data_IF_069949373048
#
_entry.id   IF_069949373048
#
_cell.length_a   1.000
_cell.length_b   1.000
_cell.length_c   1.000
_cell.angle_alpha   90.00
_cell.angle_beta   90.00
_cell.angle_gamma   90.00
#
_symmetry.space_group_name_H-M   'P 1'
#
loop_
_entity.id
_entity.type
_entity.pdbx_description
1 polymer ?
#
# COMPACT_ATOMS: atom_id res chain seq x y z
N UNK A 1 -21.25 -63.56 -20.96
CA UNK A 1 -20.29 -62.50 -20.89
C UNK A 1 -20.59 -61.36 -19.92
N UNK A 2 -20.03 -60.79 -19.11
CA UNK A 2 -20.12 -59.71 -18.06
C UNK A 2 -19.37 -58.70 -18.97
N UNK A 3 -19.27 -57.55 -19.04
CA UNK A 3 -18.44 -56.48 -19.54
C UNK A 3 -18.21 -55.44 -18.00
N UNK A 4 -17.38 -55.09 -17.48
CA UNK A 4 -17.00 -54.94 -16.10
C UNK A 4 -17.77 -53.13 -16.33
N UNK A 5 -17.95 -52.30 -16.02
CA UNK A 5 -18.44 -50.51 -16.17
C UNK A 5 -17.34 -50.05 -16.20
N UNK A 6 -17.24 -49.04 -17.47
CA UNK A 6 -16.44 -48.12 -17.81
C UNK A 6 -16.11 -47.05 -16.83
N UNK A 7 -14.67 -47.02 -16.63
CA UNK A 7 -14.58 -45.92 -15.51
C UNK A 7 -14.58 -44.75 -16.75
N UNK A 8 -15.53 -43.31 -15.96
CA UNK A 8 -15.67 -42.59 -16.55
C UNK A 8 -13.99 -42.06 -15.73
N UNK A 9 -13.08 -41.89 -16.91
CA UNK A 9 -12.00 -41.14 -16.59
C UNK A 9 -12.38 -39.78 -16.68
N UNK A 10 -12.26 -38.70 -15.25
CA UNK A 10 -12.62 -37.50 -14.92
C UNK A 10 -11.10 -36.72 -15.73
N UNK A 11 -11.32 -36.16 -16.76
CA UNK A 11 -9.76 -35.48 -16.58
C UNK A 11 -9.35 -34.17 -16.23
N UNK A 12 -8.03 -34.35 -15.55
CA UNK A 12 -7.40 -34.14 -14.02
C UNK A 12 -8.09 -32.29 -14.24
N UNK A 13 -8.36 -32.05 -13.50
CA UNK A 13 -8.87 -30.17 -12.84
C UNK A 13 -8.01 -29.85 -13.88
N UNK A 14 -8.70 -28.76 -14.81
CA UNK A 14 -8.45 -28.08 -15.46
C UNK A 14 -7.39 -26.89 -14.69
N UNK A 15 -5.68 -26.94 -15.08
CA UNK A 15 -5.01 -26.27 -14.72
C UNK A 15 -5.38 -24.56 -14.63
N UNK A 16 -5.81 -23.90 -13.64
CA UNK A 16 -5.76 -22.73 -13.79
C UNK A 16 -4.85 -22.05 -14.09
N UNK A 17 -4.75 -22.21 -15.56
CA UNK A 17 -3.76 -20.94 -16.51
C UNK A 17 -3.96 -19.87 -15.90
N UNK A 18 -3.21 -19.70 -14.57
CA UNK A 18 -2.94 -17.92 -14.16
C UNK A 18 -2.92 -17.02 -15.16
N UNK A 19 -4.10 -16.46 -15.11
CA UNK A 19 -4.98 -15.51 -16.04
C UNK A 19 -3.94 -14.25 -15.55
N UNK A 20 -3.08 -13.66 -16.63
CA UNK A 20 -2.32 -12.87 -16.17
C UNK A 20 -3.03 -11.55 -16.68
N UNK A 21 -3.72 -10.76 -15.85
CA UNK A 21 -4.31 -9.11 -16.14
C UNK A 21 -3.30 -8.00 -16.24
N UNK A 22 -2.68 -7.71 -17.58
CA UNK A 22 -2.32 -6.70 -18.47
C UNK A 22 -2.86 -5.37 -17.36
N UNK A 23 -3.92 -5.08 -16.99
CA UNK A 23 -4.36 -4.18 -16.25
C UNK A 23 -3.43 -3.88 -14.44
N UNK A 24 -2.95 -5.40 -13.97
CA UNK A 24 -2.77 -5.22 -12.81
C UNK A 24 -1.07 -4.97 -12.83
N UNK A 25 -0.52 -5.12 -13.99
CA UNK A 25 0.91 -5.15 -14.05
C UNK A 25 1.14 -3.41 -14.39
N UNK A 26 0.55 -3.35 -15.20
CA UNK A 26 0.79 -1.53 -15.61
C UNK A 26 0.07 -0.81 -14.31
N UNK A 27 -0.72 -0.74 -13.46
CA UNK A 27 -1.23 0.16 -12.69
C UNK A 27 -0.28 -0.35 -11.48
N UNK A 28 0.50 -1.28 -11.98
CA UNK A 28 1.50 -1.58 -10.53
C UNK A 28 2.57 -0.72 -10.72
N UNK A 29 2.96 -1.08 -12.00
CA UNK A 29 4.04 0.20 -12.58
C UNK A 29 4.01 1.66 -12.76
N UNK A 30 2.66 1.85 -13.48
CA UNK A 30 2.41 3.38 -12.38
C UNK A 30 2.62 3.65 -11.67
N UNK A 31 2.24 3.10 -10.87
CA UNK A 31 2.19 3.50 -9.22
C UNK A 31 3.27 3.92 -8.49
N UNK A 32 4.30 2.69 -9.20
CA UNK A 32 5.71 3.20 -8.98
C UNK A 32 6.35 4.29 -9.99
N UNK A 33 5.86 4.49 -10.95
CA UNK A 33 6.92 5.48 -11.46
C UNK A 33 6.28 6.91 -10.95
N UNK A 34 4.83 7.21 -10.53
CA UNK A 34 4.51 8.41 -9.72
C UNK A 34 5.34 8.33 -8.70
N UNK A 35 5.20 7.38 -8.10
CA UNK A 35 6.11 7.09 -6.42
C UNK A 35 7.95 7.68 -6.47
N UNK A 36 8.44 7.68 -7.89
CA UNK A 36 9.52 7.98 -8.35
C UNK A 36 9.53 9.19 -7.80
N UNK A 37 8.57 10.01 -9.01
CA UNK A 37 8.20 11.74 -9.25
C UNK A 37 7.77 12.28 -7.91
N UNK A 38 7.21 11.70 -7.02
CA UNK A 38 6.47 12.71 -6.10
C UNK A 38 7.73 12.31 -5.05
N UNK A 39 8.80 11.54 -4.91
CA UNK A 39 9.96 11.34 -3.79
C UNK A 39 10.84 11.84 -4.22
N UNK A 40 10.97 12.46 -5.62
CA UNK A 40 12.00 12.58 -5.93
C UNK A 40 11.85 14.10 -6.71
N UNK A 41 11.19 15.18 -6.05
CA UNK A 41 11.19 16.84 -6.28
C UNK A 41 13.04 17.14 -5.73
N UNK A 42 13.24 17.93 -7.27
CA UNK A 42 14.99 18.62 -7.31
C UNK A 42 14.83 19.87 -5.94
N UNK A 43 13.58 20.19 -6.28
CA UNK A 43 13.11 21.00 -4.72
C UNK A 43 11.86 21.04 -4.00
N UNK A 44 11.84 21.13 -2.72
CA UNK A 44 10.32 21.04 -2.51
C UNK A 44 9.88 22.54 -2.62
N UNK A 45 10.58 23.67 -2.22
CA UNK A 45 9.91 24.68 -2.15
C UNK A 45 9.03 25.43 -3.29
N UNK A 46 9.67 24.78 -5.19
CA UNK A 46 8.97 25.01 -5.92
C UNK A 46 8.29 23.92 -6.57
N UNK A 47 7.76 22.74 -5.93
CA UNK A 47 6.59 22.05 -6.22
C UNK A 47 5.26 22.50 -6.52
N UNK A 48 5.02 21.33 -7.57
CA UNK A 48 3.65 22.17 -8.02
C UNK A 48 2.61 21.38 -6.71
N UNK A 49 1.62 22.09 -6.96
CA UNK A 49 0.93 22.07 -5.71
C UNK A 49 -0.13 20.59 -5.69
N UNK A 50 -0.39 20.01 -7.12
CA UNK A 50 -1.08 18.41 -6.90
C UNK A 50 0.26 17.64 -6.38
N UNK A 51 1.33 18.01 -6.63
CA UNK A 51 2.55 16.64 -6.12
C UNK A 51 2.98 16.96 -4.96
N UNK A 52 2.32 17.85 -4.41
CA UNK A 52 2.87 18.48 -2.60
C UNK A 52 2.05 17.62 -1.84
N UNK A 53 2.35 16.93 -0.58
CA UNK A 53 1.47 16.43 0.48
C UNK A 53 0.57 17.36 0.90
N UNK A 54 -0.69 16.56 1.38
CA UNK A 54 -1.84 17.80 2.30
C UNK A 54 -0.55 17.51 3.45
N UNK A 55 -0.95 19.48 4.05
CA UNK A 55 -0.41 19.74 5.37
C UNK A 55 -0.69 18.82 5.86
N UNK A 56 -1.97 18.39 6.91
CA UNK A 56 -2.32 17.42 7.52
C UNK A 56 -3.83 16.75 7.15
N UNK A 57 -4.59 17.37 7.38
CA UNK A 57 -5.96 17.24 6.76
C UNK A 57 -6.14 17.14 5.07
N UNK A 58 -7.36 16.37 4.62
CA UNK A 58 -7.26 15.89 3.07
C UNK A 58 -6.46 14.95 2.49
N UNK A 59 -6.61 15.28 0.67
CA UNK A 59 -5.82 14.04 -0.16
C UNK A 59 -5.39 14.94 -1.52
N UNK A 60 -3.87 15.37 -1.61
CA UNK A 60 -3.78 15.11 -3.01
C UNK A 60 -3.73 14.23 -3.98
N UNK A 61 -3.47 14.16 -5.22
CA UNK A 61 -3.05 13.08 -6.23
C UNK A 61 -1.74 12.57 -5.04
N UNK A 62 -0.68 13.23 -4.85
CA UNK A 62 0.55 12.36 -4.34
C UNK A 62 -0.20 11.49 -3.11
N UNK A 63 -0.68 12.17 -2.82
CA UNK A 63 -1.31 11.05 -1.67
C UNK A 63 -1.98 9.50 -1.56
N UNK A 64 -2.35 9.65 -3.28
CA UNK A 64 -2.88 8.35 -3.62
C UNK A 64 -1.91 7.71 -3.97
N UNK A 65 -0.49 7.60 -4.34
CA UNK A 65 0.59 6.80 -4.73
C UNK A 65 0.58 5.85 -3.56
N UNK A 66 0.96 6.00 -2.41
CA UNK A 66 1.34 5.05 -1.56
C UNK A 66 0.73 4.09 -1.19
N UNK A 67 -1.36 4.39 -0.55
CA UNK A 67 -2.24 3.27 -0.93
C UNK A 67 -2.47 2.35 -1.82
N UNK A 68 -2.13 3.19 -3.03
CA UNK A 68 -2.70 2.58 -4.53
C UNK A 68 -1.62 1.56 -4.39
N UNK A 69 -0.43 1.57 -4.18
CA UNK A 69 1.02 0.91 -3.86
C UNK A 69 0.21 -0.57 -3.65
N UNK A 70 0.07 -0.21 -1.95
CA UNK A 70 -0.64 -1.41 -1.32
C UNK A 70 -1.85 -2.09 -1.95
N UNK A 71 -2.96 -1.20 -2.05
CA UNK A 71 -3.69 -1.50 -2.91
C UNK A 71 -3.58 -2.78 -3.69
N UNK A 72 -2.55 -2.44 -4.32
CA UNK A 72 -2.50 -3.30 -5.63
C UNK A 72 -1.24 -4.48 -5.22
N UNK A 73 -0.46 -4.94 -4.39
CA UNK A 73 0.03 -5.47 -3.51
C UNK A 73 -1.30 -6.75 -3.06
N UNK A 74 -1.96 -6.36 -2.81
CA UNK A 74 -3.54 -6.99 -2.45
C UNK A 74 -3.87 -7.84 -3.17
N UNK A 75 -3.76 -6.84 -4.61
CA UNK A 75 -4.74 -7.60 -5.88
C UNK A 75 -3.22 -8.68 -6.31
N UNK A 76 -2.69 -8.42 -6.31
CA UNK A 76 -1.17 -9.32 -6.73
C UNK A 76 -1.38 -10.60 -5.49
N UNK A 77 -1.53 -10.44 -4.69
CA UNK A 77 -1.65 -11.38 -3.14
C UNK A 77 -2.31 -12.67 -3.71
N UNK A 78 -3.63 -12.21 -4.30
CA UNK A 78 -4.45 -13.09 -4.41
C UNK A 78 -4.20 -14.37 -6.18
N UNK A 79 -3.93 -13.82 -6.79
CA UNK A 79 -3.11 -14.49 -8.06
C UNK A 79 -1.48 -14.93 -7.48
N UNK A 80 -0.87 -14.58 -6.62
CA UNK A 80 0.50 -15.12 -6.50
C UNK A 80 0.02 -16.86 -5.29
N UNK A 81 -1.37 -16.38 -4.54
CA UNK A 81 -1.77 -17.40 -3.44
C UNK A 81 -2.83 -18.53 -4.77
N UNK A 82 -3.19 -18.06 -5.62
CA UNK A 82 -3.72 -19.29 -6.40
C UNK A 82 -3.07 -20.66 -6.79
N UNK A 83 -2.02 -20.28 -6.80
CA UNK A 83 -0.65 -21.67 -6.99
C UNK A 83 -1.07 -22.83 -5.76
N UNK A 84 -1.68 -22.27 -4.47
CA UNK A 84 -2.04 -22.87 -3.10
C UNK A 84 -3.52 -23.20 -2.95
N UNK A 85 -4.42 -23.32 -3.89
CA UNK A 85 -5.59 -23.00 -4.13
C UNK A 85 -6.01 -21.56 -2.52
N UNK A 86 -5.74 -20.38 -2.70
CA UNK A 86 -5.81 -19.29 -1.58
C UNK A 86 -6.11 -20.37 -0.17
N UNK A 87 -5.07 -21.33 0.04
CA UNK A 87 -5.37 -22.10 1.40
C UNK A 87 -3.95 -21.47 2.15
N UNK A 88 -3.60 -21.58 3.58
CA UNK A 88 -2.77 -21.70 4.10
C UNK A 88 -1.68 -23.41 3.98
N UNK A 89 -0.68 -22.88 3.88
CA UNK A 89 0.28 -23.78 3.66
C UNK A 89 1.85 -23.25 4.33
N UNK A 90 2.20 -24.27 5.35
CA UNK A 90 3.54 -24.21 5.89
C UNK A 90 4.40 -23.37 4.77
N UNK A 91 4.95 -24.16 3.09
CA UNK A 91 5.47 -23.61 2.16
C UNK A 91 5.09 -21.98 1.85
N UNK A 92 3.84 -21.82 2.21
CA UNK A 92 3.42 -20.69 1.98
C UNK A 92 3.69 -19.53 2.73
N UNK A 93 2.94 -20.11 4.20
CA UNK A 93 3.49 -19.30 5.05
C UNK A 93 5.17 -18.91 5.60
N UNK A 94 5.79 -19.73 4.93
CA UNK A 94 7.65 -19.40 5.20
C UNK A 94 7.98 -18.15 3.99
N UNK A 95 7.14 -18.23 3.10
CA UNK A 95 7.39 -17.40 1.47
C UNK A 95 6.68 -15.91 2.23
N UNK A 96 5.70 -16.05 2.72
CA UNK A 96 5.01 -14.65 3.70
C UNK A 96 5.99 -13.81 4.69
N UNK A 97 6.37 -15.27 5.59
CA UNK A 97 7.47 -14.72 6.92
C UNK A 97 8.49 -13.44 6.12
N UNK A 98 9.16 -14.88 5.18
CA UNK A 98 10.62 -14.04 4.66
C UNK A 98 10.48 -12.87 3.80
N UNK A 99 9.61 -12.67 2.74
CA UNK A 99 8.91 -12.01 2.05
C UNK A 99 8.79 -10.65 3.19
N UNK A 100 7.96 -10.71 4.24
CA UNK A 100 7.32 -9.91 5.08
C UNK A 100 8.84 -9.31 5.83
N UNK A 101 9.82 -10.01 6.28
CA UNK A 101 11.15 -9.56 6.84
C UNK A 101 11.95 -9.02 6.15
N UNK A 102 12.17 -9.64 4.93
CA UNK A 102 12.88 -8.76 4.17
C UNK A 102 12.66 -7.27 3.86
N UNK A 103 11.35 -7.28 3.28
CA UNK A 103 10.67 -5.49 3.24
C UNK A 103 10.62 -4.83 4.43
N UNK A 104 11.10 -5.26 5.55
CA UNK A 104 11.04 -4.15 6.98
C UNK A 104 12.32 -4.17 7.56
N UNK A 105 13.39 -5.41 6.63
CA UNK A 105 14.82 -5.34 6.72
C UNK A 105 15.44 -4.25 5.68
N UNK A 106 14.56 -4.21 4.68
CA UNK A 106 15.13 -3.43 3.64
C UNK A 106 14.81 -1.82 4.12
N UNK A 107 13.13 -2.04 4.63
CA UNK A 107 13.02 -0.34 4.71
C UNK A 107 13.83 0.29 6.06
N UNK A 108 14.33 -0.68 7.12
CA UNK A 108 14.97 -0.29 8.30
C UNK A 108 16.47 0.65 7.65
N UNK A 109 16.96 -0.54 6.59
CA UNK A 109 18.24 -0.27 6.07
C UNK A 109 17.93 1.36 5.24
N UNK A 110 17.13 1.36 4.66
CA UNK A 110 17.32 2.90 3.87
C UNK A 110 16.95 4.07 4.67
N UNK A 111 15.43 3.50 5.44
CA UNK A 111 15.63 4.70 7.03
C UNK A 111 16.96 5.51 7.38
N UNK A 112 18.19 4.62 7.46
CA UNK A 112 18.97 5.17 8.17
C UNK A 112 20.05 4.72 7.14
N UNK A 113 20.42 4.91 5.89
CA UNK A 113 21.00 4.99 4.64
C UNK A 113 21.21 5.92 4.85
N UNK A 114 22.88 6.76 4.43
CA UNK A 114 24.00 5.91 4.66
C UNK A 114 24.73 5.64 5.17
N UNK A 115 24.20 5.76 6.68
CA UNK A 115 24.46 5.18 7.66
C UNK A 115 26.03 6.17 8.36
N UNK A 116 26.33 6.64 7.91
CA UNK A 116 27.57 6.97 8.25
C UNK A 116 27.50 8.33 9.40
N UNK A 117 26.10 8.96 9.35
CA UNK A 117 25.92 10.10 10.41
C UNK A 117 24.59 10.14 11.25
N UNK A 118 24.30 8.64 10.96
CA UNK A 118 23.41 8.47 12.20
C UNK A 118 23.70 7.69 13.55
N UNK A 119 23.89 7.80 14.56
CA UNK A 119 23.51 6.56 15.90
C UNK A 119 22.41 5.92 16.08
N UNK A 120 22.72 4.70 16.49
CA UNK A 120 21.70 3.69 16.94
C UNK A 120 20.41 4.48 17.24
N UNK A 121 21.23 5.04 18.50
CA UNK A 121 19.88 6.00 19.41
C UNK A 121 18.95 6.87 18.48
N UNK A 122 18.96 7.22 17.60
CA UNK A 122 18.54 8.14 16.39
C UNK A 122 17.60 7.19 15.04
N UNK A 123 17.73 5.78 15.07
CA UNK A 123 17.36 5.31 13.92
C UNK A 123 15.74 5.56 13.63
N UNK A 124 15.11 5.81 12.25
CA UNK A 124 14.04 5.99 12.32
C UNK A 124 13.69 3.90 12.22
N UNK A 125 13.14 3.52 12.98
CA UNK A 125 12.16 2.37 12.90
C UNK A 125 11.23 2.04 11.78
N UNK A 126 9.85 2.88 12.16
CA UNK A 126 8.80 2.72 10.90
C UNK A 126 9.05 3.73 9.63
N UNK A 127 8.49 3.02 8.83
CA UNK A 127 8.69 4.11 7.12
C UNK A 127 7.65 2.62 6.46
N UNK A 128 7.87 3.34 5.21
CA UNK A 128 7.14 3.16 3.96
C UNK A 128 7.31 1.45 3.72
N UNK A 129 8.50 1.35 4.18
CA UNK A 129 8.60 -0.67 3.57
C UNK A 129 8.13 -1.72 4.62
N UNK A 130 8.64 -0.77 5.94
CA UNK A 130 7.70 -1.58 7.04
C UNK A 130 6.60 -1.70 6.99
N UNK A 131 5.70 -0.34 6.86
CA UNK A 131 4.45 -0.36 6.50
C UNK A 131 3.97 -1.45 5.30
N UNK A 132 4.26 -1.55 4.07
CA UNK A 132 4.42 -2.73 3.35
C UNK A 132 4.10 -4.03 3.92
N UNK A 133 5.77 -4.30 4.54
CA UNK A 133 6.03 -5.46 5.06
C UNK A 133 4.65 -5.94 5.92
N UNK A 134 4.50 -5.36 7.16
CA UNK A 134 3.45 -5.18 8.24
C UNK A 134 1.63 -5.35 7.54
N UNK A 135 1.65 -4.98 6.28
CA UNK A 135 0.02 -4.81 5.84
C UNK A 135 0.41 -5.66 4.71
N UNK A 136 1.20 -6.30 4.46
CA UNK A 136 1.06 -7.60 3.47
C UNK A 136 0.79 -8.85 4.22
N UNK A 137 1.89 -8.60 5.36
CA UNK A 137 2.49 -10.20 5.97
C UNK A 137 0.91 -10.41 6.87
N UNK A 138 0.23 -9.06 7.72
CA UNK A 138 -1.40 -9.46 8.44
C UNK A 138 -2.28 -9.87 7.21
N UNK A 139 -2.51 -8.91 6.41
CA UNK A 139 -3.14 -9.01 5.21
C UNK A 139 -3.26 -10.78 4.76
N UNK A 140 -2.42 -11.50 4.12
CA UNK A 140 -1.85 -12.60 4.07
C UNK A 140 -2.51 -13.69 4.73
N UNK A 141 -1.92 -13.67 6.35
CA UNK A 141 -2.34 -14.34 7.27
C UNK A 141 -4.22 -14.35 7.18
N UNK A 142 -4.73 -13.07 7.19
CA UNK A 142 -6.09 -12.82 7.57
C UNK A 142 -7.10 -13.65 6.44
N UNK A 143 -6.36 -13.37 4.86
CA UNK A 143 -6.70 -13.70 3.70
C UNK A 143 -6.79 -15.00 3.56
N UNK A 144 -5.60 -15.95 3.94
CA UNK A 144 -5.69 -17.23 4.15
C UNK A 144 -6.54 -18.48 5.07
N UNK A 145 -6.82 -17.60 6.44
CA UNK A 145 -7.39 -18.51 7.22
C UNK A 145 -9.05 -18.27 7.34
N UNK A 146 -9.60 -16.75 7.04
CA UNK A 146 -11.06 -15.99 7.01
C UNK A 146 -11.61 -16.51 5.54
N UNK A 147 -13.03 -16.65 5.81
CA UNK A 147 -13.82 -16.53 4.57
C UNK A 147 -13.87 -15.33 4.30
N UNK A 148 -14.34 -14.70 3.31
CA UNK A 148 -15.33 -13.70 2.34
C UNK A 148 -15.62 -12.80 3.36
N UNK A 149 -16.75 -13.32 4.14
CA UNK A 149 -17.45 -12.49 5.28
C UNK A 149 -17.06 -11.97 6.16
N UNK A 150 -16.18 -13.40 6.69
CA UNK A 150 -15.22 -12.73 8.40
C UNK A 150 -14.59 -11.58 7.88
N UNK A 151 -13.89 -11.79 6.52
CA UNK A 151 -12.68 -10.98 6.24
C UNK A 151 -13.50 -9.57 6.06
N UNK A 152 -14.48 -9.04 5.60
CA UNK A 152 -15.60 -7.89 5.55
C UNK A 152 -15.78 -7.42 7.00
N UNK A 153 -16.15 -8.16 7.82
CA UNK A 153 -16.57 -8.28 9.07
C UNK A 153 -14.96 -7.69 9.85
N UNK A 154 -13.85 -8.45 10.09
CA UNK A 154 -13.27 -7.59 10.02
C UNK A 154 -12.64 -6.63 9.53
N UNK A 155 -12.50 -5.81 8.71
CA UNK A 155 -12.57 -4.98 7.69
C UNK A 155 -12.82 -3.51 8.14
N UNK A 156 -14.26 -3.82 8.50
CA UNK A 156 -15.14 -2.94 9.23
C UNK A 156 -14.80 -2.86 10.93
N UNK A 157 -14.82 -4.04 11.54
CA UNK A 157 -13.91 -4.07 12.65
C UNK A 157 -12.69 -3.03 12.66
N UNK A 158 -11.47 -3.04 12.38
CA UNK A 158 -10.62 -2.35 11.94
C UNK A 158 -10.79 -0.99 11.94
N UNK A 159 -11.55 -1.13 10.92
CA UNK A 159 -11.74 0.85 10.40
C UNK A 159 -12.31 1.30 11.70
N UNK A 160 -14.22 0.86 12.25
CA UNK A 160 -14.66 1.19 13.07
C UNK A 160 -13.32 1.47 14.66
N UNK A 161 -12.84 0.52 15.34
CA UNK A 161 -12.44 0.19 16.15
C UNK A 161 -11.06 1.26 15.89
N UNK A 162 -10.21 1.41 14.82
CA UNK A 162 -9.45 2.61 14.90
C UNK A 162 -9.95 3.85 15.57
N UNK A 163 -10.79 4.34 14.70
CA UNK A 163 -11.70 5.28 14.61
C UNK A 163 -12.02 5.62 16.10
N UNK A 164 -12.77 4.22 16.82
CA UNK A 164 -12.90 4.66 18.61
C UNK A 164 -11.23 4.97 19.23
N UNK A 165 -10.86 3.75 18.77
CA UNK A 165 -9.22 4.04 19.68
C UNK A 165 -8.11 5.41 19.65
N UNK A 166 -8.50 6.34 18.33
CA UNK A 166 -8.06 7.28 18.09
C UNK A 166 -9.01 8.54 19.45
N UNK A 167 -9.88 8.80 18.97
CA UNK A 167 -11.37 9.03 19.75
C UNK A 167 -10.72 9.22 21.17
N UNK A 168 -10.49 7.88 21.79
CA UNK A 168 -10.27 7.43 23.18
C UNK A 168 -9.15 7.95 23.68
N UNK A 169 -8.03 7.52 23.42
CA UNK A 169 -6.68 7.47 23.42
C UNK A 169 -6.08 8.45 23.16
N UNK A 170 -6.65 9.58 23.03
CA UNK A 170 -5.70 10.61 22.61
C UNK A 170 -5.26 11.99 23.97
N UNK A 171 -5.14 13.08 23.74
CA UNK A 171 -4.78 13.82 24.86
C UNK A 171 -6.43 14.07 25.66
N UNK A 172 -6.63 13.90 26.66
CA UNK A 172 -7.31 14.06 27.13
C UNK A 172 -8.14 15.61 27.09
N UNK A 173 -9.19 16.52 26.47
CA UNK A 173 -9.58 17.60 26.07
C UNK A 173 -8.77 18.30 24.83
N UNK A 174 -8.08 17.56 24.32
CA UNK A 174 -7.69 17.99 22.90
C UNK A 174 -8.20 17.85 21.86
N UNK A 175 -7.63 17.63 20.58
CA UNK A 175 -8.62 17.04 19.67
C UNK A 175 -7.71 16.46 19.24
N UNK A 176 -8.78 14.51 19.18
CA UNK A 176 -8.18 13.88 18.86
C UNK A 176 -7.33 13.49 17.59
N UNK A 177 -7.16 13.95 16.56
CA UNK A 177 -6.99 13.97 15.03
C UNK A 177 -6.06 14.86 14.74
N UNK A 178 -5.45 16.46 15.87
CA UNK A 178 -4.55 16.65 15.61
C UNK A 178 -2.99 16.24 15.54
N UNK A 179 -2.04 17.03 15.33
CA UNK A 179 -0.79 16.33 15.12
C UNK A 179 -0.06 15.83 16.17
N UNK A 180 -0.16 16.90 17.29
CA UNK A 180 0.57 16.88 18.77
C UNK A 180 -0.42 15.67 19.52
N UNK A 181 -1.46 15.74 19.56
CA UNK A 181 -2.53 15.46 20.60
C UNK A 181 -3.38 13.63 20.30
N UNK A 182 -2.60 12.92 18.92
CA UNK A 182 -3.58 11.95 18.69
C UNK A 182 -3.01 10.43 19.38
N UNK A 183 -3.55 9.66 19.65
CA UNK A 183 -3.26 8.49 20.10
C UNK A 183 -2.08 7.56 19.00
N UNK A 184 -2.01 8.07 18.15
CA UNK A 184 -0.82 7.78 17.22
C UNK A 184 0.59 8.22 17.35
N UNK A 185 0.67 9.33 17.70
CA UNK A 185 1.64 9.57 18.30
C UNK A 185 2.20 9.40 19.55
N UNK A 186 1.46 9.24 20.60
CA UNK A 186 1.45 8.59 21.68
C UNK A 186 1.68 7.20 22.10
N UNK A 187 1.27 6.43 21.19
CA UNK A 187 1.60 5.09 21.03
C UNK A 187 2.84 4.79 20.64
N UNK A 188 3.44 5.56 19.82
CA UNK A 188 4.85 5.58 19.00
C UNK A 188 5.80 6.15 19.75
N UNK A 189 5.26 7.03 20.07
CA UNK A 189 6.55 7.28 21.41
C UNK A 189 6.93 6.87 22.49
N UNK A 190 5.77 5.89 23.02
CA UNK A 190 5.79 4.50 24.26
C UNK A 190 6.67 3.70 23.72
N UNK A 191 6.32 3.43 22.37
CA UNK A 191 7.32 2.36 22.16
C UNK A 191 8.54 2.41 21.39
N UNK A 192 8.77 3.73 20.80
CA UNK A 192 10.22 4.00 20.14
C UNK A 192 10.87 5.21 20.48
N UNK A 193 10.02 5.96 21.90
CA UNK A 193 10.69 7.09 22.24
C UNK A 193 10.75 8.49 20.69
N UNK A 194 11.17 9.02 21.23
CA UNK A 194 10.92 10.73 20.02
C UNK A 194 12.36 9.92 19.51
N UNK A 195 13.17 9.82 19.77
CA UNK A 195 14.48 9.81 18.97
C UNK A 195 14.42 8.96 17.84
N UNK A 196 13.38 7.74 17.60
CA UNK A 196 13.16 6.70 16.62
C UNK A 196 11.94 7.17 15.49
N UNK A 197 11.47 8.01 15.66
CA UNK A 197 10.19 8.63 14.80
C UNK A 197 10.93 9.65 13.79
N UNK A 198 10.31 9.57 13.01
CA UNK A 198 10.00 10.47 12.10
C UNK A 198 10.15 12.44 12.29
N UNK A 199 11.35 13.08 11.62
CA UNK A 199 11.58 14.69 12.46
C UNK A 199 10.76 15.36 10.72
N UNK A 200 10.93 14.79 9.83
CA UNK A 200 10.63 15.69 8.69
C UNK A 200 8.73 16.49 9.26
N UNK A 201 8.09 16.59 10.21
CA UNK A 201 7.32 17.42 10.69
C UNK A 201 7.57 18.44 11.89
N UNK A 202 6.58 19.32 12.02
CA UNK A 202 6.95 20.45 13.39
C UNK A 202 7.46 19.46 14.29
N UNK A 203 7.07 18.22 14.31
CA UNK A 203 7.71 17.30 16.22
C UNK A 203 7.92 15.72 15.48
N UNK A 204 8.40 15.30 16.33
CA UNK A 204 8.73 14.09 15.98
C UNK A 204 7.54 13.09 15.77
N UNK A 205 6.78 12.66 14.86
CA UNK A 205 5.57 11.94 14.20
C UNK A 205 6.21 10.97 13.44
N UNK A 206 5.94 9.67 13.36
CA UNK A 206 5.93 8.55 11.81
C UNK A 206 5.03 8.38 11.41
N UNK A 207 4.05 9.23 10.00
CA UNK A 207 2.91 8.73 9.34
C UNK A 207 2.98 7.31 9.07
N UNK A 208 3.97 6.35 9.19
CA UNK A 208 3.81 4.63 8.71
C UNK A 208 3.91 4.16 10.59
N UNK A 209 3.39 4.78 11.06
CA UNK A 209 3.32 4.39 12.89
C UNK A 209 2.86 2.85 12.85
N UNK A 210 2.96 2.13 14.24
CA UNK A 210 1.95 1.33 14.67
C UNK A 210 0.88 0.91 14.51
N UNK A 211 0.23 1.90 15.19
CA UNK A 211 -1.40 1.87 15.81
C UNK A 211 -1.61 2.19 14.50
N UNK A 212 -1.40 3.39 13.28
CA UNK A 212 -2.46 3.37 11.71
C UNK A 212 -1.99 2.22 10.84
N UNK A 213 -1.21 1.56 11.20
CA UNK A 213 -1.16 -0.20 10.31
C UNK A 213 -2.34 -0.69 10.67
N UNK A 214 -3.11 -0.67 11.37
CA UNK A 214 -4.67 -1.44 11.82
C UNK A 214 -5.40 -1.13 10.56
N UNK A 215 -6.05 0.42 10.32
CA UNK A 215 -6.31 0.62 9.00
C UNK A 215 -5.21 0.22 7.45
N UNK A 216 -4.49 0.09 7.60
CA UNK A 216 -3.77 0.23 6.53
C UNK A 216 -3.78 -1.28 5.56
N UNK A 217 -3.99 -2.33 6.87
CA UNK A 217 -4.06 -3.66 6.17
C UNK A 217 -5.77 -3.95 5.81
N UNK A 218 -6.36 -2.92 5.87
CA UNK A 218 -7.57 -2.80 4.99
C UNK A 218 -7.54 -2.58 3.49
N UNK A 219 -7.11 -1.41 3.87
CA UNK A 219 -6.01 -1.07 2.31
C UNK A 219 -5.68 -2.07 1.34
N UNK A 220 -4.70 -3.52 2.24
CA UNK A 220 -4.45 -4.33 1.48
C UNK A 220 -5.38 -5.40 0.72
N UNK A 221 -6.44 -5.56 1.90
CA UNK A 221 -7.71 -5.89 1.90
C UNK A 221 -8.22 -5.59 0.71
N UNK A 222 -8.70 -4.99 0.76
CA UNK A 222 -9.62 -4.48 -0.47
C UNK A 222 -9.44 -4.25 -1.97
N UNK A 223 -7.72 -4.62 -1.60
CA UNK A 223 -7.11 -5.08 -3.02
C UNK A 223 -7.19 -6.69 -2.76
N UNK A 224 -7.24 -7.22 -2.21
CA UNK A 224 -7.62 -8.83 -2.00
C UNK A 224 -9.16 -9.22 -2.55
N UNK A 225 -9.86 -8.22 -1.76
CA UNK A 225 -11.31 -8.60 -2.68
C UNK A 225 -11.25 -8.37 -4.19
N UNK A 226 -10.68 -7.08 -4.84
CA UNK A 226 -10.70 -6.61 -6.11
C UNK A 226 -9.95 -7.94 -6.67
N UNK A 227 -9.09 -8.75 -6.09
CA UNK A 227 -8.29 -9.89 -6.75
C UNK A 227 -9.11 -10.76 -7.13
N UNK A 228 -9.80 -11.50 -6.00
CA UNK A 228 -11.10 -12.23 -6.07
C UNK A 228 -11.58 -11.90 -7.17
N UNK A 229 -13.02 -10.55 -7.77
CA UNK A 229 -13.64 -10.62 -8.11
C UNK A 229 -12.89 -10.09 -9.75
N UNK A 230 -11.25 -10.44 -9.41
CA UNK A 230 -10.99 -10.12 -11.14
C UNK A 230 -10.86 -12.14 -11.33
N UNK A 231 -10.93 -12.47 -10.43
CA UNK A 231 -10.69 -14.41 -10.60
C UNK A 231 -11.99 -14.44 -11.19
N UNK A 232 -13.38 -14.39 -10.33
CA UNK A 232 -14.47 -14.73 -10.23
C UNK A 232 -14.93 -14.50 -11.97
N UNK A 233 -14.80 -13.16 -12.17
CA UNK A 233 -15.46 -12.55 -13.24
C UNK A 233 -14.51 -13.10 -14.31
N UNK A 234 -13.50 -13.40 -14.66
CA UNK A 234 -12.42 -13.53 -15.86
C UNK A 234 -13.10 -13.70 -17.10
N UNK A 235 -14.04 -14.20 -17.33
CA UNK A 235 -14.90 -14.42 -18.46
C UNK A 235 -16.08 -13.74 -19.17
N UNK A 236 -16.58 -12.85 -17.84
CA UNK A 236 -17.18 -11.66 -18.26
C UNK A 236 -16.79 -10.42 -17.41
N UNK A 237 -15.79 -9.85 -18.68
CA UNK A 237 -14.97 -8.55 -18.21
C UNK A 237 -15.52 -7.06 -17.94
N UNK A 238 -16.61 -7.10 -19.13
CA UNK A 238 -17.78 -6.22 -18.79
C UNK A 238 -18.53 -5.97 -17.42
N UNK A 239 -19.42 -7.11 -17.06
CA UNK A 239 -19.47 -7.28 -15.59
C UNK A 239 -18.24 -7.14 -14.86
N UNK A 240 -17.53 -7.60 -14.83
CA UNK A 240 -16.32 -6.91 -13.71
C UNK A 240 -16.26 -5.63 -13.95
N UNK A 241 -15.75 -4.67 -15.03
CA UNK A 241 -15.48 -3.93 -15.36
C UNK A 241 -16.69 -2.48 -14.20
N UNK A 242 -17.72 -2.94 -14.14
CA UNK A 242 -18.94 -2.07 -13.86
C UNK A 242 -19.17 -2.74 -12.06
N UNK A 243 -18.65 -4.03 -11.72
CA UNK A 243 -19.13 -4.35 -10.45
C UNK A 243 -17.68 -4.02 -9.67
N UNK A 244 -16.37 -3.41 -10.46
CA UNK A 244 -15.14 -2.92 -10.00
C UNK A 244 -15.65 -1.22 -9.89
N UNK A 245 -16.12 -0.68 -11.05
CA UNK A 245 -16.84 0.50 -10.51
C UNK A 245 -17.61 1.65 -9.24
N UNK A 246 -18.67 0.27 -9.46
CA UNK A 246 -19.74 0.17 -8.21
C UNK A 246 -19.37 0.14 -6.87
N UNK A 247 -18.37 -0.69 -6.68
CA UNK A 247 -17.18 -0.76 -5.55
C UNK A 247 -16.59 -0.34 -5.25
N UNK A 248 -15.87 0.58 -6.22
CA UNK A 248 -14.83 2.01 -5.87
C UNK A 248 -15.69 3.46 -5.34
N UNK A 249 -17.14 3.24 -6.37
CA UNK A 249 -17.94 4.42 -5.83
C UNK A 249 -18.08 4.35 -4.74
N UNK A 250 -19.10 2.90 -4.10
CA UNK A 250 -19.18 2.77 -2.81
C UNK A 250 -18.40 2.88 -1.98
N UNK A 251 -17.18 2.41 -1.81
CA UNK A 251 -16.02 3.11 -1.24
C UNK A 251 -15.75 4.60 -0.98
N UNK A 252 -15.68 5.10 -2.29
CA UNK A 252 -15.22 6.42 -2.46
C UNK A 252 -16.32 7.31 -1.78
N UNK A 253 -17.48 6.78 -2.09
CA UNK A 253 -18.58 7.96 -0.80
C UNK A 253 -18.91 7.70 0.08
N UNK A 254 -18.70 6.33 0.75
CA UNK A 254 -18.42 6.17 1.96
C UNK A 254 -17.50 6.44 2.58
N UNK A 255 -15.97 6.75 1.91
CA UNK A 255 -15.04 7.74 2.78
C UNK A 255 -15.49 9.00 2.88
N UNK A 256 -15.99 9.91 1.46
CA UNK A 256 -16.42 10.87 1.61
C UNK A 256 -17.54 11.26 3.07
N UNK A 257 -17.96 10.38 2.86
CA UNK A 257 -19.36 10.79 4.01
C UNK A 257 -18.96 10.31 5.28
N UNK A 258 -17.65 9.35 5.72
CA UNK A 258 -17.22 9.73 6.93
C UNK A 258 -16.27 10.42 6.82
N UNK A 259 -15.70 11.59 6.31
CA UNK A 259 -14.74 12.50 6.50
C UNK A 259 -15.34 13.63 7.19
N UNK A 260 -16.78 13.92 7.19
CA UNK A 260 -17.50 14.67 8.25
C UNK A 260 -17.61 14.58 9.64
N UNK A 261 -16.83 13.27 10.06
CA UNK A 261 -17.02 12.96 11.60
C UNK A 261 -15.53 12.83 11.77
N UNK A 262 -14.73 11.73 10.88
CA UNK A 262 -13.20 11.68 10.75
C UNK A 262 -12.49 12.08 9.96
N UNK A 263 -11.79 13.00 9.82
CA UNK A 263 -11.40 13.80 8.49
C UNK A 263 -10.50 12.76 7.74
N UNK A 264 -10.37 13.14 6.63
CA UNK A 264 -9.98 12.44 5.84
C UNK A 264 -8.22 12.94 5.58
N UNK A 265 -7.38 11.78 6.45
CA UNK A 265 -5.62 12.28 6.69
C UNK A 265 -5.19 11.27 6.25
N UNK A 266 -3.67 11.48 5.50
CA UNK A 266 -2.64 9.93 5.44
C UNK A 266 -2.13 9.66 6.01
N UNK A 267 -1.44 11.16 6.96
CA UNK A 267 -0.47 10.77 8.08
C UNK A 267 -0.99 9.68 9.32
N UNK A 268 -2.22 10.15 9.52
CA UNK A 268 -2.91 9.33 10.54
C UNK A 268 -3.80 7.98 10.09
N UNK A 269 -3.47 7.77 8.35
CA UNK A 269 -4.45 6.85 7.86
C UNK A 269 -5.58 6.76 8.33
N UNK A 270 -6.48 7.39 8.02
CA UNK A 270 -7.72 7.37 8.95
C UNK A 270 -8.90 6.46 8.07
N UNK A 271 -9.98 6.12 8.98
CA UNK A 271 -10.87 5.13 8.11
C UNK A 271 -11.38 5.69 6.87
N UNK A 272 -11.82 7.30 6.79
CA UNK A 272 -12.26 7.83 6.11
C UNK A 272 -11.32 7.73 4.87
N UNK A 273 -10.06 8.31 4.81
CA UNK A 273 -9.30 8.19 4.14
C UNK A 273 -8.98 6.91 3.18
N UNK A 274 -8.94 5.50 4.00
CA UNK A 274 -9.12 4.28 3.20
C UNK A 274 -9.95 3.79 2.05
N UNK A 275 -11.27 3.87 2.72
CA UNK A 275 -12.31 4.28 2.21
C UNK A 275 -12.53 5.37 0.88
N UNK A 276 -11.83 6.16 0.91
CA UNK A 276 -11.89 7.65 -0.27
C UNK A 276 -10.59 6.81 -0.92
N UNK A 277 -9.38 6.32 -0.77
CA UNK A 277 -8.57 6.28 -1.52
C UNK A 277 -8.48 5.37 -2.03
N UNK A 278 -9.01 3.92 -0.96
CA UNK A 278 -9.35 2.59 -1.64
C UNK A 278 -10.46 2.51 -2.81
N UNK A 279 -11.70 3.69 -2.90
CA UNK A 279 -12.30 3.85 -3.79
C UNK A 279 -11.87 4.31 -5.04
N UNK A 280 -10.97 5.39 -5.20
CA UNK A 280 -10.20 5.66 -5.91
C UNK A 280 -8.70 4.84 -7.03
N UNK A 281 -8.83 3.69 -6.02
CA UNK A 281 -7.73 2.53 -6.38
C UNK A 281 -8.38 1.57 -7.30
N UNK A 282 -10.04 1.39 -6.66
CA UNK A 282 -10.61 0.46 -7.26
C UNK A 282 -11.68 0.93 -9.09
N UNK A 283 -11.71 2.39 -9.39
CA UNK A 283 -12.09 3.20 -10.12
C UNK A 283 -10.82 3.04 -11.18
N UNK A 284 -9.51 3.25 -10.60
CA UNK A 284 -8.71 3.29 -11.43
C UNK A 284 -7.91 1.50 -12.50
N UNK A 285 -8.19 0.72 -11.18
CA UNK A 285 -8.06 -0.71 -11.41
C UNK A 285 -9.04 -1.07 -12.83
N UNK A 286 -10.37 -0.65 -11.97
CA UNK A 286 -11.42 -0.51 -12.93
C UNK A 286 -11.05 -0.39 -14.75
N UNK A 287 -10.72 1.06 -14.83
CA UNK A 287 -10.38 1.95 -16.05
C UNK A 287 -9.00 1.12 -16.87
N UNK A 288 -8.29 0.90 -15.87
CA UNK A 288 -7.48 0.04 -16.48
C UNK A 288 -7.70 -1.40 -16.95
N UNK A 289 -8.53 -2.01 -16.45
CA UNK A 289 -8.98 -3.57 -16.95
C UNK A 289 -9.65 -2.94 -18.10
N UNK A 290 -10.84 -2.26 -18.14
CA UNK A 290 -11.60 -1.77 -19.22
C UNK A 290 -10.46 -2.10 -20.68
N UNK A 291 -9.53 -0.34 -20.69
CA UNK A 291 -8.53 -0.07 -21.26
C UNK A 291 -7.64 -1.49 -21.86
N UNK A 292 -6.95 -1.71 -21.10
CA UNK A 292 -6.09 -2.90 -21.63
C UNK A 292 -6.86 -4.31 -21.70
N UNK A 293 -7.82 -4.68 -20.61
CA UNK A 293 -8.39 -6.32 -21.03
C UNK A 293 -9.46 -6.08 -21.47
N UNK A 294 -10.27 -5.50 -21.85
CA UNK A 294 -11.25 -5.68 -22.60
C UNK A 294 -11.36 -4.78 -23.86
N UNK A 295 -10.54 -3.70 -24.04
CA UNK A 295 -10.48 -2.65 -25.14
C UNK A 295 -9.22 -3.45 -26.05
N UNK A 296 -8.03 -4.05 -25.06
CA UNK A 296 -7.04 -4.33 -25.70
C UNK A 296 -5.94 -3.56 -26.26
N UNK A 297 -5.88 -2.19 -25.79
CA UNK A 297 -5.18 -0.91 -25.94
C UNK A 297 -3.43 -1.43 -25.33
N UNK A 298 -2.65 -1.66 -26.08
CA UNK A 298 -1.14 -2.07 -25.65
C UNK A 298 -0.45 -0.88 -26.08
N UNK A 299 -0.57 -0.07 -26.75
CA UNK A 299 0.53 1.24 -26.80
C UNK A 299 1.03 1.91 -25.58
N UNK A 300 2.33 2.41 -25.49
CA UNK A 300 2.97 2.94 -24.19
C UNK A 300 2.69 1.93 -22.99
N UNK A 301 2.25 0.87 -22.89
CA UNK A 301 1.95 0.29 -21.84
C UNK A 301 3.81 -0.32 -21.37
N UNK A 302 4.19 -0.47 -22.17
CA UNK A 302 6.11 -1.34 -21.96
C UNK A 302 7.16 -0.54 -20.95
N UNK A 303 6.78 0.94 -21.00
CA UNK A 303 7.33 1.53 -19.69
C UNK A 303 6.95 0.89 -18.15
N UNK A 304 5.28 0.95 -18.24
CA UNK A 304 5.26 0.65 -17.18
C UNK A 304 5.28 -0.87 -16.70
N UNK A 305 5.25 -1.51 -17.24
CA UNK A 305 5.33 -3.12 -17.50
C UNK A 305 6.98 -3.12 -16.59
N UNK A 306 7.95 -2.37 -17.29
CA UNK A 306 9.12 -2.79 -16.82
C UNK A 306 9.36 -2.35 -15.04
N UNK A 307 8.60 -1.21 -14.76
CA UNK A 307 8.29 -0.44 -13.33
C UNK A 307 7.72 -1.84 -12.32
N UNK A 308 6.73 -1.86 -12.85
CA UNK A 308 5.18 -3.31 -12.60
C UNK A 308 6.39 -4.71 -12.43
N UNK A 309 7.12 -5.03 -13.25
CA UNK A 309 8.03 -6.24 -12.81
C UNK A 309 8.70 -5.84 -11.63
N UNK A 310 9.47 -4.90 -11.58
CA UNK A 310 10.45 -4.97 -10.49
C UNK A 310 10.14 -3.44 -9.50
N UNK A 311 9.12 -3.80 -9.29
CA UNK A 311 8.61 -2.53 -8.89
C UNK A 311 9.39 -2.47 -7.18
N UNK A 312 9.95 -3.01 -6.69
CA UNK A 312 10.45 -3.02 -5.07
C UNK A 312 12.10 -2.33 -5.37
N UNK A 313 12.76 -2.95 -6.68
CA UNK A 313 13.91 -2.59 -7.02
C UNK A 313 14.04 -1.55 -7.75
N UNK A 314 13.34 -0.89 -8.09
CA UNK A 314 13.21 0.34 -8.83
C UNK A 314 12.64 1.70 -7.72
N UNK A 315 12.18 0.97 -6.97
CA UNK A 315 11.66 1.92 -5.21
C UNK A 315 13.17 1.89 -4.46
N UNK A 316 13.57 0.88 -4.11
CA UNK A 316 14.47 1.19 -3.51
C UNK A 316 16.01 1.74 -4.32
N UNK A 317 16.35 1.79 -5.26
CA UNK A 317 17.48 2.44 -6.13
C UNK A 317 16.90 3.78 -6.11
N UNK A 318 15.06 4.07 -6.47
CA UNK A 318 15.29 6.16 -6.10
C UNK A 318 15.64 5.99 -5.15
N UNK A 319 15.01 5.72 -4.43
CA UNK A 319 15.61 6.06 -2.20
C UNK A 319 17.03 6.33 -2.13
N UNK A 320 17.66 5.13 -2.75
CA UNK A 320 18.70 5.06 -2.28
C UNK A 320 19.48 6.08 -2.97
N UNK A 321 19.63 6.52 -4.70
CA UNK A 321 20.36 7.47 -5.20
C UNK A 321 19.93 9.05 -4.74
N UNK A 322 18.60 8.94 -3.78
CA UNK A 322 18.50 10.24 -3.72
C UNK A 322 19.26 10.55 -2.37
N UNK A 323 19.26 9.40 -1.38
CA UNK A 323 19.82 9.72 -0.37
C UNK A 323 21.47 9.90 -0.91
N UNK A 324 22.23 9.48 -1.74
CA UNK A 324 23.08 9.37 -1.86
C UNK A 324 23.74 10.77 -2.75
N UNK A 325 22.94 11.51 -3.27
CA UNK A 325 23.13 12.42 -4.00
C UNK A 325 23.47 13.90 -3.03
N UNK A 326 22.23 13.27 -2.06
CA UNK A 326 22.35 14.42 -0.64
C UNK A 326 23.76 14.11 -0.04
N UNK A 327 24.02 12.76 -0.28
CA UNK A 327 25.21 12.73 1.20
C UNK A 327 26.38 13.17 0.06
N UNK A 328 26.73 13.03 -1.25
CA UNK A 328 27.51 13.59 -2.00
C UNK A 328 27.51 15.08 -1.86
N UNK A 329 28.51 15.91 -1.07
CA UNK A 329 28.86 17.67 -1.43
C UNK A 329 30.54 17.80 -1.29
N UNK A 330 30.73 18.95 -1.97
CA UNK A 330 31.59 19.41 -2.40
C UNK A 330 31.82 20.74 -1.22
N UNK A 331 32.91 21.61 -1.25
CA UNK A 331 33.14 22.57 -1.28
C UNK A 331 33.53 23.38 -2.30
N UNK A 332 32.10 24.36 -2.42
CA UNK A 332 32.19 25.44 -3.62
C UNK A 332 33.70 26.07 -3.26
N UNK A 333 34.05 27.24 -4.54
CA UNK A 333 35.41 28.41 -4.72
C UNK A 333 34.82 29.53 -3.60
N UNK A 334 33.46 29.54 -3.21
CA UNK A 334 33.18 30.43 -2.01
C UNK A 334 33.39 30.19 -0.91
N UNK A 335 33.25 28.65 -0.25
CA UNK A 335 33.91 27.87 1.09
C UNK A 335 32.52 27.34 1.13
N UNK A 336 31.49 27.38 0.57
CA UNK A 336 29.90 27.01 0.56
C UNK A 336 29.78 25.39 0.39
N UNK A 337 29.38 24.41 1.40
CA UNK A 337 29.04 23.01 1.19
C UNK A 337 28.14 23.33 -0.49
N UNK A 338 28.56 22.53 -1.86
CA UNK A 338 27.56 22.56 -2.66
C UNK A 338 26.88 20.83 -2.84
N UNK A 339 25.89 20.49 -2.59
CA UNK A 339 25.16 18.79 -3.06
C UNK A 339 24.92 18.98 -4.33
N UNK A 340 25.19 17.44 -4.97
CA UNK A 340 24.73 17.06 -6.40
C UNK A 340 23.24 17.51 -6.42
N UNK A 341 22.57 17.98 -5.67
CA UNK A 341 20.73 18.40 -5.81
C UNK A 341 21.02 19.56 -7.49
#
# INVERSE_FOLDING_TARGET
>A
VHRPPSTVHRPPSTVHRLMRYLAVDFYRGLTVAFMIIVNTAGTWEYVYPPLQHANWHGCTPTDLVFPSFMFIIGVSMWFAFGKYDHKWTPELGRKILRRTVLLFVIGLILNNFPFLWKNWDTWRIMGVPQRLALGYGIASVLALNFNRRTLIILSAAFLLGYWVLLYLFGVPGADPYALDSNAVLLLDRWLFTDAHLYHGERIGFDPEGVLSTIPSVVTVLLGWFCGTLLGERSEQKDLLVRDLLLFGLICGFAGLFWDLFFPINKKLWTSSYVLYVGGLSIILLAASVWLFDVKGWRRGTGFFLVFGANALFAYVLSEAMVMLWHAISWVGSDGNPISLQ
#
